data_IF_864372255380
#
_entry.id   IF_864372255380
#
_cell.length_a   1.000
_cell.length_b   1.000
_cell.length_c   1.000
_cell.angle_alpha   90.00
_cell.angle_beta   90.00
_cell.angle_gamma   90.00
#
_symmetry.space_group_name_H-M   'P 1'
#
loop_
_entity.id
_entity.type
_entity.pdbx_description
1 polymer ?
#
# COMPACT_ATOMS: atom_id res chain seq x y z
N UNK A 1 2.79 19.31 1.21
CA UNK A 1 2.12 18.32 1.90
C UNK A 1 1.48 16.82 1.55
N UNK A 2 1.50 16.16 2.89
CA UNK A 2 1.41 14.63 2.53
C UNK A 2 1.06 14.20 3.37
N UNK A 3 -0.60 13.40 2.92
CA UNK A 3 -1.34 12.73 3.90
C UNK A 3 -1.19 11.85 4.49
N UNK A 4 -0.19 10.92 5.33
CA UNK A 4 -0.96 9.78 5.75
C UNK A 4 -1.60 8.87 6.02
N UNK A 5 -2.73 8.30 5.43
CA UNK A 5 -3.51 7.45 5.65
C UNK A 5 -2.76 5.91 5.90
N UNK A 6 -1.68 5.59 6.38
CA UNK A 6 -1.04 4.51 6.32
C UNK A 6 -1.69 3.69 7.37
N UNK A 7 -2.19 2.51 7.46
CA UNK A 7 -2.70 1.80 8.74
C UNK A 7 -1.92 1.08 9.72
N UNK A 8 -2.44 1.48 11.24
CA UNK A 8 -1.85 1.26 12.56
C UNK A 8 -1.82 -0.09 12.91
N UNK A 9 -1.37 -1.23 13.44
CA UNK A 9 -1.31 -2.16 14.13
C UNK A 9 -2.42 -2.12 15.13
N UNK A 10 -2.81 -2.92 15.79
CA UNK A 10 -3.61 -2.73 17.33
C UNK A 10 -2.60 -2.50 18.09
N UNK A 11 -2.98 -1.94 18.97
CA UNK A 11 -2.48 -1.46 20.79
C UNK A 11 -1.83 -2.97 20.73
N UNK A 12 -2.79 -4.12 20.58
CA UNK A 12 -2.33 -5.09 21.50
C UNK A 12 -1.28 -5.90 20.55
N UNK A 13 -0.80 -5.58 19.56
CA UNK A 13 0.58 -6.12 18.66
C UNK A 13 2.01 -5.72 19.14
N UNK A 14 2.27 -7.27 19.58
CA UNK A 14 3.98 -7.03 19.64
C UNK A 14 4.99 -7.05 18.60
N UNK A 15 6.15 -7.06 18.59
CA UNK A 15 7.08 -7.37 17.71
C UNK A 15 6.98 -9.29 17.66
N UNK A 16 5.72 -10.32 17.85
CA UNK A 16 6.14 -11.29 18.06
C UNK A 16 4.59 -11.49 17.29
N UNK A 17 3.85 -10.77 17.37
CA UNK A 17 2.42 -10.83 16.48
C UNK A 17 1.47 -11.76 15.41
N UNK A 18 2.87 -11.29 14.10
CA UNK A 18 2.52 -11.67 13.53
C UNK A 18 3.23 -13.10 13.27
N UNK A 19 4.05 -13.07 14.06
CA UNK A 19 5.12 -14.92 14.38
C UNK A 19 4.35 -15.75 15.02
N UNK A 20 4.06 -15.21 15.87
CA UNK A 20 3.47 -16.58 17.12
C UNK A 20 1.82 -15.98 17.65
N UNK A 21 0.92 -16.78 17.41
CA UNK A 21 -0.31 -17.04 18.24
C UNK A 21 -0.26 -15.97 19.49
N UNK A 22 0.40 -16.75 20.32
CA UNK A 22 0.95 -16.10 21.64
C UNK A 22 2.27 -16.46 22.19
N UNK A 23 2.39 -15.63 23.24
CA UNK A 23 3.43 -16.14 23.99
C UNK A 23 3.65 -17.43 24.73
N UNK A 24 2.32 -18.46 24.95
CA UNK A 24 2.58 -19.17 25.35
C UNK A 24 2.15 -20.94 24.40
N UNK A 25 1.21 -19.80 23.05
CA UNK A 25 0.98 -20.62 21.27
C UNK A 25 1.95 -20.17 21.08
N UNK A 26 3.38 -20.67 20.36
CA UNK A 26 4.77 -20.46 19.71
C UNK A 26 4.07 -20.98 17.82
N UNK A 27 2.62 -21.39 17.61
CA UNK A 27 2.23 -21.65 16.09
C UNK A 27 2.62 -20.33 15.40
N UNK A 28 2.69 -20.91 14.18
CA UNK A 28 2.45 -19.36 13.25
C UNK A 28 1.03 -19.01 12.75
N UNK A 29 0.88 -17.25 12.86
CA UNK A 29 -1.05 -17.37 12.35
C UNK A 29 -1.46 -18.40 11.25
N UNK A 30 -2.54 -18.84 10.95
CA UNK A 30 -2.98 -19.53 10.42
C UNK A 30 -4.30 -18.55 9.37
N UNK A 31 -4.41 -19.20 7.99
CA UNK A 31 -3.37 -19.57 7.39
C UNK A 31 -2.24 -19.84 7.08
N UNK A 32 -2.06 -18.03 7.16
CA UNK A 32 -0.82 -17.63 6.64
C UNK A 32 -0.68 -15.80 7.74
N UNK A 33 0.29 -15.62 7.67
CA UNK A 33 0.48 -14.42 8.15
C UNK A 33 -0.38 -13.11 7.23
N UNK A 34 -0.56 -13.04 6.07
CA UNK A 34 -1.29 -12.03 5.27
C UNK A 34 -2.61 -12.60 5.47
N UNK A 35 -3.23 -13.52 5.58
CA UNK A 35 -4.34 -14.27 5.37
C UNK A 35 -5.39 -14.81 6.67
N UNK A 36 -4.47 -14.30 7.95
CA UNK A 36 -5.03 -14.18 9.46
C UNK A 36 -5.28 -12.79 9.51
N UNK A 37 -6.18 -13.05 10.74
CA UNK A 37 -6.80 -11.76 11.30
C UNK A 37 -5.72 -11.06 11.96
N UNK A 38 -4.40 -11.43 12.19
CA UNK A 38 -3.51 -10.51 12.54
C UNK A 38 -2.73 -9.42 11.89
N UNK A 39 -2.88 -9.90 10.63
CA UNK A 39 -2.51 -8.90 9.39
C UNK A 39 -3.16 -7.54 9.40
N UNK A 40 -4.26 -8.03 9.82
CA UNK A 40 -5.36 -6.55 9.57
C UNK A 40 -4.58 -5.79 10.35
N UNK A 41 -4.55 -4.62 9.79
CA UNK A 41 -3.90 -2.97 10.28
C UNK A 41 -5.51 -2.10 10.51
N UNK A 42 -5.47 -1.08 11.01
CA UNK A 42 -6.56 -0.01 11.40
C UNK A 42 -6.67 0.63 9.99
N UNK A 43 -7.78 0.36 9.25
CA UNK A 43 -7.72 1.22 7.80
C UNK A 43 -7.96 2.55 8.38
N UNK A 44 -6.78 3.26 7.14
CA UNK A 44 -6.79 4.60 7.27
C UNK A 44 -7.29 5.98 6.58
N UNK A 45 -7.61 5.30 5.21
CA UNK A 45 -8.46 5.52 4.07
C UNK A 45 -9.49 6.58 4.32
N UNK A 46 -10.36 5.95 4.85
CA UNK A 46 -11.80 7.05 5.34
C UNK A 46 -11.19 8.24 5.86
N UNK A 47 -10.68 8.73 7.10
CA UNK A 47 -9.78 9.10 7.80
C UNK A 47 -9.13 10.47 7.33
N UNK A 48 -8.03 10.11 6.17
CA UNK A 48 -7.46 10.42 5.34
C UNK A 48 -8.13 11.57 4.57
N UNK A 49 -9.05 11.22 3.86
CA UNK A 49 -9.97 11.39 2.71
C UNK A 49 -10.79 12.83 3.30
N UNK A 50 -11.18 12.29 4.63
CA UNK A 50 -12.09 13.20 5.41
C UNK A 50 -11.64 14.46 5.91
N UNK A 51 -10.05 14.41 6.26
CA UNK A 51 -9.27 15.13 6.10
C UNK A 51 -8.76 16.09 5.34
N UNK A 52 -8.52 15.49 4.40
CA UNK A 52 -8.29 16.43 3.09
C UNK A 52 -9.25 17.09 2.49
N UNK A 53 -10.24 16.47 2.33
CA UNK A 53 -11.89 16.88 2.29
C UNK A 53 -12.11 18.40 2.90
N UNK A 54 -11.60 18.26 4.35
CA UNK A 54 -11.81 19.42 5.32
C UNK A 54 -10.98 20.03 5.39
N UNK A 55 -9.68 20.22 4.49
CA UNK A 55 -9.21 21.37 4.47
C UNK A 55 -9.12 21.91 3.31
N UNK A 56 -9.38 21.04 1.92
CA UNK A 56 -9.18 21.23 0.90
C UNK A 56 -10.51 20.97 -0.04
N UNK A 57 -11.46 20.50 0.36
CA UNK A 57 -12.48 20.37 -0.30
C UNK A 57 -13.66 21.22 -0.53
N UNK A 58 -14.19 21.74 -1.74
CA UNK A 58 -15.21 22.04 -1.98
C UNK A 58 -16.73 21.70 -2.18
N UNK A 59 -16.45 20.48 -2.80
CA UNK A 59 -18.05 19.87 -3.27
C UNK A 59 -18.56 19.20 -1.71
N UNK A 60 -19.88 19.20 -1.59
CA UNK A 60 -20.26 18.76 0.15
C UNK A 60 -19.88 17.37 -0.24
N UNK A 61 -18.98 16.64 0.82
CA UNK A 61 -19.11 15.93 1.27
C UNK A 61 -19.74 14.57 0.92
N UNK A 62 -20.74 14.73 1.57
CA UNK A 62 -21.74 13.79 0.92
C UNK A 62 -22.32 13.65 -0.43
N UNK A 63 -22.02 14.38 -1.37
CA UNK A 63 -22.32 14.46 -2.36
C UNK A 63 -21.04 13.61 -3.56
N UNK A 64 -20.11 13.56 -3.23
CA UNK A 64 -18.45 12.92 -3.50
C UNK A 64 -19.14 11.59 -3.81
N UNK A 65 -20.04 10.55 -2.73
CA UNK A 65 -20.28 8.85 -2.69
C UNK A 65 -21.68 8.94 -3.96
N UNK A 66 -22.43 9.70 -4.44
CA UNK A 66 -23.47 9.00 -5.13
C UNK A 66 -22.65 8.39 -6.54
N UNK A 67 -21.66 8.49 -7.18
CA UNK A 67 -21.55 7.64 -8.35
C UNK A 67 -21.13 6.07 -7.47
N UNK A 68 -20.41 6.01 -6.34
CA UNK A 68 -20.09 4.91 -6.10
C UNK A 68 -20.91 4.06 -5.39
N UNK A 69 -22.17 4.91 -4.77
CA UNK A 69 -23.22 3.89 -4.41
C UNK A 69 -24.12 3.21 -5.27
N UNK A 70 -24.37 4.60 -6.57
CA UNK A 70 -25.00 3.83 -7.49
C UNK A 70 -24.32 2.70 -8.10
N UNK A 71 -23.28 2.56 -8.96
CA UNK A 71 -21.91 1.76 -9.28
C UNK A 71 -22.15 0.41 -8.13
N UNK A 72 -21.99 0.54 -6.73
CA UNK A 72 -22.29 -0.45 -5.87
C UNK A 72 -23.91 -1.14 -5.62
N UNK A 73 -25.23 -0.45 -6.14
CA UNK A 73 -26.29 -0.73 -5.68
C UNK A 73 -26.32 -1.65 -7.49
N UNK A 74 -26.37 -0.70 -8.53
CA UNK A 74 -26.65 -0.94 -9.66
C UNK A 74 -26.06 -2.29 -10.22
N UNK A 75 -24.77 -2.20 -10.02
CA UNK A 75 -23.88 -3.09 -10.37
C UNK A 75 -23.00 -3.02 -11.38
N UNK A 76 -21.78 -3.67 -11.55
CA UNK A 76 -21.09 -3.49 -13.19
C UNK A 76 -20.79 -4.88 -13.42
N UNK A 77 -20.58 -4.97 -14.69
CA UNK A 77 -19.79 -5.96 -15.37
C UNK A 77 -18.25 -6.61 -15.14
N UNK A 78 -17.83 -7.35 -14.47
CA UNK A 78 -16.59 -8.08 -14.26
C UNK A 78 -15.54 -7.82 -15.48
N UNK A 79 -14.50 -7.29 -15.01
CA UNK A 79 -13.50 -6.87 -16.41
C UNK A 79 -12.62 -7.94 -16.05
N UNK A 80 -12.03 -8.71 -16.94
CA UNK A 80 -10.94 -9.38 -17.26
C UNK A 80 -10.17 -9.71 -16.65
N UNK A 81 -9.14 -8.28 -16.04
CA UNK A 81 -8.78 -8.53 -14.94
C UNK A 81 -9.19 -8.88 -13.61
N UNK A 82 -9.77 -8.42 -13.28
CA UNK A 82 -10.72 -9.29 -12.01
C UNK A 82 -11.66 -10.30 -11.77
N UNK A 83 -11.74 -10.59 -13.08
CA UNK A 83 -12.18 -12.13 -13.38
C UNK A 83 -10.99 -13.24 -12.89
N UNK A 84 -9.95 -13.10 -13.75
CA UNK A 84 -8.48 -13.46 -13.33
C UNK A 84 -8.41 -13.79 -11.75
N UNK A 85 -8.26 -12.70 -11.14
CA UNK A 85 -7.69 -12.08 -9.70
C UNK A 85 -8.72 -12.52 -8.91
N UNK A 86 -10.30 -12.83 -9.10
CA UNK A 86 -11.19 -13.49 -8.73
C UNK A 86 -10.63 -15.20 -8.52
N UNK A 87 -10.80 -15.53 -9.85
CA UNK A 87 -10.21 -16.91 -10.24
C UNK A 87 -9.22 -17.56 -9.24
N UNK A 88 -7.85 -16.68 -9.66
CA UNK A 88 -6.83 -16.81 -8.80
C UNK A 88 -7.03 -16.81 -7.31
N UNK A 89 -7.70 -16.30 -6.69
CA UNK A 89 -8.30 -15.87 -5.11
C UNK A 89 -9.46 -16.91 -4.88
N UNK A 90 -9.90 -17.87 -5.42
CA UNK A 90 -11.02 -18.59 -5.59
C UNK A 90 -11.07 -19.43 -3.59
N UNK A 91 -9.74 -19.97 -3.56
CA UNK A 91 -9.57 -21.02 -2.49
C UNK A 91 -9.72 -20.16 -1.12
N UNK A 92 -9.28 -18.84 -1.62
CA UNK A 92 -9.08 -18.67 -0.18
C UNK A 92 -10.09 -17.33 0.02
N UNK A 93 -11.42 -17.02 -1.08
CA UNK A 93 -12.22 -16.30 -0.95
C UNK A 93 -13.32 -17.25 0.04
N UNK A 94 -13.42 -18.77 -0.57
CA UNK A 94 -13.77 -19.53 -0.05
C UNK A 94 -14.32 -19.47 1.37
N UNK A 95 -12.80 -19.14 2.16
CA UNK A 95 -12.68 -19.36 3.64
C UNK A 95 -13.65 -18.69 4.36
N UNK A 96 -14.02 -17.49 3.62
CA UNK A 96 -15.07 -15.97 4.61
C UNK A 96 -16.48 -16.24 3.34
N UNK A 97 -17.57 -16.36 4.52
CA UNK A 97 -19.01 -16.70 3.71
C UNK A 97 -19.06 -15.30 2.95
N UNK A 98 -19.33 -14.11 3.28
CA UNK A 98 -19.28 -13.18 2.60
C UNK A 98 -18.53 -12.54 1.28
N UNK A 99 -17.28 -12.77 1.00
CA UNK A 99 -16.56 -12.99 0.49
C UNK A 99 -17.12 -14.21 -0.75
N UNK A 100 -17.29 -15.19 -0.40
CA UNK A 100 -17.85 -16.40 -1.26
C UNK A 100 -19.09 -15.62 -1.90
N UNK A 101 -19.85 -15.51 -1.28
CA UNK A 101 -21.08 -14.78 -1.64
C UNK A 101 -21.15 -13.69 -2.79
N UNK A 102 -20.14 -13.04 -2.33
CA UNK A 102 -19.36 -11.91 -3.17
C UNK A 102 -19.09 -12.18 -4.32
N UNK A 103 -17.83 -12.83 -4.72
CA UNK A 103 -17.12 -13.25 -5.68
C UNK A 103 -17.48 -14.63 -6.05
N UNK A 104 -18.21 -15.95 -6.09
CA UNK A 104 -17.87 -16.77 -6.20
C UNK A 104 -19.92 -17.22 -6.53
N UNK A 105 -19.88 -18.27 -7.65
CA UNK A 105 -20.98 -18.78 -7.67
C UNK A 105 -21.32 -19.29 -7.08
N UNK A 106 -23.23 -20.14 -7.18
CA UNK A 106 -23.26 -21.01 -5.42
C UNK A 106 -22.80 -22.13 -5.28
N UNK A 107 -21.95 -22.74 -7.05
CA UNK A 107 -21.37 -23.77 -6.83
C UNK A 107 -19.79 -23.79 -6.73
N UNK A 108 -19.59 -22.36 -5.77
CA UNK A 108 -18.30 -22.46 -5.36
C UNK A 108 -17.46 -21.88 -6.49
N UNK A 109 -17.94 -22.26 -8.06
CA UNK A 109 -16.61 -21.45 -8.88
C UNK A 109 -16.66 -20.03 -8.81
N UNK A 110 -15.87 -19.22 -9.80
CA UNK A 110 -15.49 -17.98 -9.68
C UNK A 110 -16.08 -17.47 -10.41
N UNK A 111 -16.79 -16.23 -10.21
CA UNK A 111 -17.40 -15.26 -11.35
C UNK A 111 -16.52 -14.97 -12.31
N UNK A 112 -17.25 -14.52 -13.28
CA UNK A 112 -16.32 -14.58 -14.59
C UNK A 112 -16.91 -13.06 -15.28
N UNK A 113 -16.07 -12.87 -16.47
CA UNK A 113 -16.59 -11.70 -17.58
C UNK A 113 -17.82 -11.81 -17.60
N UNK A 114 -19.06 -12.42 -17.50
CA UNK A 114 -20.39 -12.94 -17.65
C UNK A 114 -20.96 -12.51 -16.86
N UNK A 115 -20.79 -12.20 -15.54
CA UNK A 115 -21.44 -12.02 -14.37
C UNK A 115 -21.71 -10.37 -13.87
N UNK A 116 -22.61 -9.98 -13.54
CA UNK A 116 -22.73 -8.97 -13.10
C UNK A 116 -22.25 -8.88 -11.58
N UNK A 117 -21.50 -7.84 -11.27
CA UNK A 117 -21.61 -7.80 -9.60
C UNK A 117 -22.39 -6.34 -8.87
N UNK A 118 -23.23 -6.50 -7.76
CA UNK A 118 -23.85 -6.14 -7.39
C UNK A 118 -23.87 -5.90 -5.67
N UNK A 119 -23.38 -4.57 -5.11
CA UNK A 119 -23.07 -5.21 -3.84
C UNK A 119 -23.94 -3.96 -2.57
N UNK A 120 -25.05 -3.92 -2.31
CA UNK A 120 -25.98 -3.74 -1.64
C UNK A 120 -25.62 -3.37 -0.49
N UNK A 121 -24.55 -4.40 0.13
CA UNK A 121 -23.99 -3.76 1.34
C UNK A 121 -22.82 -2.68 1.26
N UNK A 122 -22.18 -2.74 0.61
CA UNK A 122 -21.18 -1.68 0.37
C UNK A 122 -21.84 -0.18 0.08
N UNK A 123 -23.11 -0.30 -0.53
CA UNK A 123 -23.40 0.81 -0.98
C UNK A 123 -24.32 1.31 0.31
N UNK A 124 -24.86 0.86 1.28
CA UNK A 124 -25.13 1.09 2.80
C UNK A 124 -23.89 1.52 3.54
N UNK A 125 -22.91 1.09 3.16
CA UNK A 125 -21.52 1.46 3.93
C UNK A 125 -21.38 2.82 3.37
N UNK A 126 -20.88 2.97 2.57
CA UNK A 126 -20.82 4.14 1.32
C UNK A 126 -21.69 5.23 1.85
N UNK A 127 -23.27 4.88 2.09
CA UNK A 127 -24.41 6.08 2.75
C UNK A 127 -24.26 6.15 3.75
N UNK A 128 -23.72 5.29 5.14
CA UNK A 128 -23.04 5.61 6.29
C UNK A 128 -21.98 6.81 6.22
N UNK A 129 -21.22 6.38 5.58
CA UNK A 129 -19.83 7.23 5.53
C UNK A 129 -20.07 8.67 4.85
N UNK A 130 -20.95 8.54 3.93
CA UNK A 130 -21.30 9.84 3.26
C UNK A 130 -22.19 10.53 4.12
N UNK A 131 -22.73 10.09 5.60
CA UNK A 131 -23.51 10.85 6.13
C UNK A 131 -23.05 11.27 7.27
N UNK A 132 -21.61 11.07 7.80
CA UNK A 132 -20.89 11.35 8.28
C UNK A 132 -19.41 9.88 8.49
N UNK A 133 -18.61 11.03 8.43
CA UNK A 133 -16.99 9.96 8.11
C UNK A 133 -16.88 9.29 9.34
N UNK A 134 -17.14 9.52 10.75
CA UNK A 134 -16.77 8.91 11.69
C UNK A 134 -17.47 7.91 12.24
N UNK A 135 -18.60 7.34 11.08
CA UNK A 135 -19.18 6.00 11.00
C UNK A 135 -18.58 4.99 10.62
N UNK A 136 -17.08 5.30 10.20
CA UNK A 136 -16.38 4.11 10.00
C UNK A 136 -15.36 3.64 10.93
N UNK A 137 -15.67 4.81 11.84
CA UNK A 137 -14.66 4.59 13.36
C UNK A 137 -14.84 4.22 14.66
N UNK A 138 -16.44 4.80 14.62
CA UNK A 138 -17.23 4.17 15.70
C UNK A 138 -18.58 3.63 14.76
N UNK A 139 -19.34 3.17 15.95
CA UNK A 139 -20.26 2.52 15.93
C UNK A 139 -20.71 1.02 15.62
N UNK A 140 -21.36 0.62 14.48
CA UNK A 140 -21.87 -0.19 13.90
C UNK A 140 -20.78 -1.29 12.78
N UNK A 141 -20.35 0.03 12.15
CA UNK A 141 -19.12 -0.69 11.26
C UNK A 141 -18.23 -0.81 11.99
N UNK A 142 -17.47 0.15 12.50
CA UNK A 142 -16.39 -0.06 13.74
C UNK A 142 -16.45 -1.81 13.95
N UNK A 143 -17.58 -2.04 15.32
CA UNK A 143 -17.60 -3.11 15.64
C UNK A 143 -17.91 -4.49 14.60
N UNK A 144 -18.25 -4.01 13.68
CA UNK A 144 -18.10 -5.27 12.29
C UNK A 144 -16.92 -5.68 11.75
N UNK A 145 -16.08 -4.32 11.62
CA UNK A 145 -14.96 -5.13 11.26
C UNK A 145 -14.62 -5.42 12.30
N UNK A 146 -14.19 -4.92 13.73
CA UNK A 146 -13.34 -5.95 14.72
C UNK A 146 -14.28 -7.01 14.99
N UNK A 147 -15.43 -7.38 14.50
CA UNK A 147 -15.80 -8.71 14.68
C UNK A 147 -15.51 -9.76 13.31
N UNK A 148 -15.16 -9.21 12.54
CA UNK A 148 -15.14 -9.84 11.20
C UNK A 148 -13.46 -9.73 11.57
N UNK A 149 -12.11 -9.11 11.98
CA UNK A 149 -10.84 -9.74 12.02
C UNK A 149 -10.72 -10.40 12.94
N UNK A 150 -11.67 -10.65 14.05
CA UNK A 150 -11.73 -11.87 14.94
C UNK A 150 -11.84 -12.90 15.02
N UNK A 151 -12.92 -13.05 13.53
CA UNK A 151 -13.76 -14.36 13.24
C UNK A 151 -12.51 -15.42 13.33
N UNK A 152 -12.41 -16.72 13.68
CA UNK A 152 -11.28 -17.85 14.08
C UNK A 152 -12.41 -18.89 12.93
N UNK A 153 -13.31 -18.57 12.18
CA UNK A 153 -13.83 -19.61 11.12
C UNK A 153 -12.58 -19.54 10.14
N UNK A 154 -13.12 -21.18 9.24
CA UNK A 154 -11.66 -21.35 8.44
C UNK A 154 -10.74 -21.97 9.02
N UNK A 155 -10.66 -21.76 10.47
CA UNK A 155 -9.31 -21.80 10.96
C UNK A 155 -8.50 -20.90 11.19
N UNK A 156 -9.11 -19.83 11.14
CA UNK A 156 -7.90 -18.41 10.76
C UNK A 156 -7.81 -17.73 11.97
N UNK A 157 -6.51 -17.64 12.71
CA UNK A 157 -6.04 -17.48 13.80
C UNK A 157 -6.28 -15.48 13.89
N UNK A 158 -7.19 -15.02 14.72
CA UNK A 158 -8.28 -13.92 15.55
C UNK A 158 -6.95 -12.39 15.69
N UNK A 159 -7.85 -11.34 14.78
CA UNK A 159 -6.98 -10.36 15.57
C UNK A 159 -7.39 -9.49 16.94
N UNK A 160 -6.17 -9.34 17.63
CA UNK A 160 -6.35 -8.29 18.69
C UNK A 160 -6.98 -6.87 18.41
N UNK A 161 -7.40 -6.46 17.40
CA UNK A 161 -7.74 -5.59 17.21
C UNK A 161 -9.32 -5.11 17.97
N UNK A 162 -9.44 -3.75 18.77
CA UNK A 162 -10.42 -3.18 19.61
C UNK A 162 -11.18 -1.72 18.63
N UNK A 163 -12.50 -1.80 19.10
CA UNK A 163 -12.76 -0.55 18.59
C UNK A 163 -12.27 0.76 18.78
N UNK A 164 -11.74 0.78 20.22
CA UNK A 164 -10.70 1.34 20.50
C UNK A 164 -9.54 2.45 19.24
N UNK A 165 -8.63 1.01 18.73
CA UNK A 165 -7.72 1.08 18.38
C UNK A 165 -8.74 1.70 16.47
N UNK A 166 -9.95 1.40 16.21
CA UNK A 166 -10.30 1.84 15.26
C UNK A 166 -10.84 3.80 15.78
N UNK A 167 -11.50 3.73 16.88
CA UNK A 167 -11.64 5.31 17.65
C UNK A 167 -10.68 6.25 17.60
N UNK A 168 -9.55 5.38 18.00
CA UNK A 168 -7.96 6.21 18.40
C UNK A 168 -6.95 6.68 16.92
N UNK A 169 -7.80 6.16 16.15
CA UNK A 169 -7.04 6.09 14.73
C UNK A 169 -7.15 7.79 14.23
N UNK A 170 -5.49 8.33 13.76
CA UNK A 170 -5.49 9.50 13.25
C UNK A 170 -4.11 9.97 11.93
N UNK A 171 -4.72 10.57 11.23
CA UNK A 171 -4.04 10.51 10.25
C UNK A 171 -3.10 11.57 10.26
N UNK A 172 -1.70 11.55 9.48
CA UNK A 172 -0.25 12.34 10.16
C UNK A 172 -0.26 13.56 8.35
N UNK A 173 -0.12 14.59 8.66
CA UNK A 173 0.17 15.49 7.27
C UNK A 173 1.74 15.22 7.65
N UNK A 174 2.19 14.75 6.92
CA UNK A 174 3.58 14.65 6.95
C UNK A 174 4.73 16.08 5.93
N UNK A 175 6.00 16.49 6.25
CA UNK A 175 6.32 16.90 5.15
C UNK A 175 6.80 16.17 3.94
N UNK A 176 6.75 16.60 2.95
CA UNK A 176 7.06 15.87 1.69
C UNK A 176 8.64 15.70 1.67
N UNK A 177 8.96 14.22 0.96
CA UNK A 177 10.11 14.28 0.56
C UNK A 177 10.28 14.40 -0.45
N UNK A 178 11.15 16.31 -0.74
CA UNK A 178 11.50 16.48 -2.06
C UNK A 178 13.23 16.20 -2.29
N UNK A 179 14.02 16.16 -3.39
CA UNK A 179 14.96 16.12 -4.18
C UNK A 179 15.37 16.90 -5.62
N UNK A 180 16.21 17.22 -5.41
CA UNK A 180 16.67 18.00 -6.88
C UNK A 180 17.04 16.98 -7.71
N UNK A 181 16.64 16.81 -8.80
CA UNK A 181 17.10 16.01 -10.15
C UNK A 181 16.95 16.73 -11.36
N UNK A 182 18.58 17.15 -11.91
CA UNK A 182 18.40 17.72 -13.30
C UNK A 182 18.11 18.67 -13.47
N UNK A 183 18.13 19.64 -12.42
CA UNK A 183 17.20 21.00 -12.53
C UNK A 183 15.42 20.79 -12.22
N UNK A 184 15.30 20.00 -11.75
CA UNK A 184 13.21 19.78 -11.37
C UNK A 184 13.63 19.51 -9.98
N UNK A 185 12.73 19.20 -9.58
CA UNK A 185 12.53 18.68 -8.19
C UNK A 185 11.51 18.09 -7.99
N UNK A 186 11.79 16.75 -7.07
CA UNK A 186 10.94 15.40 -7.29
C UNK A 186 10.61 15.55 -6.21
N UNK A 187 9.28 15.50 -5.73
CA UNK A 187 8.76 14.96 -4.35
C UNK A 187 7.97 13.74 -4.27
N UNK A 188 7.99 13.22 -3.18
CA UNK A 188 7.40 11.81 -2.83
C UNK A 188 6.85 11.53 -1.40
N UNK A 189 6.14 10.44 -0.81
CA UNK A 189 6.00 10.54 0.83
C UNK A 189 7.02 10.20 1.06
N UNK A 190 7.32 10.75 2.33
CA UNK A 190 8.26 10.45 3.28
C UNK A 190 8.34 8.77 3.74
N UNK A 191 9.05 8.63 4.67
CA UNK A 191 8.59 7.56 5.60
C UNK A 191 7.20 8.02 6.42
N UNK A 192 6.39 6.70 6.86
CA UNK A 192 6.74 5.36 7.34
C UNK A 192 7.12 4.81 5.41
N UNK A 193 6.30 5.51 4.32
CA UNK A 193 6.57 4.83 2.63
C UNK A 193 8.08 5.49 2.23
N UNK A 194 8.70 3.78 1.84
CA UNK A 194 9.85 4.00 1.36
C UNK A 194 10.33 4.80 0.07
N UNK A 195 9.29 4.80 -0.55
CA UNK A 195 8.94 5.43 -2.12
C UNK A 195 9.93 6.47 -2.41
N UNK A 196 9.38 7.58 -1.70
CA UNK A 196 10.71 8.60 -2.17
C UNK A 196 11.62 8.90 -1.48
N UNK A 197 12.58 7.78 -0.78
CA UNK A 197 13.71 7.64 -0.45
C UNK A 197 14.49 6.79 -1.68
N UNK A 198 13.70 5.66 -2.23
CA UNK A 198 14.39 5.07 -3.03
C UNK A 198 14.49 5.40 -4.65
N UNK A 199 13.00 5.94 -5.28
CA UNK A 199 13.38 6.77 -5.79
C UNK A 199 14.60 7.61 -5.96
N UNK A 200 14.01 8.71 -4.92
CA UNK A 200 15.18 9.66 -4.81
C UNK A 200 16.93 9.69 -4.70
N UNK A 201 16.85 8.23 -4.18
CA UNK A 201 18.34 7.52 -4.23
C UNK A 201 18.54 7.27 -5.65
N UNK A 202 17.53 6.41 -6.03
CA UNK A 202 18.34 6.06 -7.51
C UNK A 202 18.09 7.02 -8.59
N UNK A 203 17.12 8.09 -8.74
CA UNK A 203 18.17 9.54 -9.47
C UNK A 203 19.05 9.66 -9.13
N UNK A 204 18.97 9.89 -7.65
CA UNK A 204 20.59 10.71 -7.45
C UNK A 204 21.76 10.12 -8.05
N UNK A 205 21.94 8.74 -8.03
CA UNK A 205 23.00 7.72 -8.16
C UNK A 205 22.78 7.96 -10.36
N UNK A 206 21.82 7.76 -10.89
CA UNK A 206 21.42 8.08 -12.40
C UNK A 206 22.29 9.44 -12.54
N UNK A 207 22.27 10.17 -11.88
CA UNK A 207 22.47 11.77 -12.29
C UNK A 207 23.90 11.72 -12.49
N UNK A 208 24.99 10.63 -12.18
CA UNK A 208 25.92 10.52 -12.35
C UNK A 208 26.29 9.81 -14.02
N UNK A 209 25.53 9.16 -14.52
CA UNK A 209 25.13 8.48 -15.47
C UNK A 209 25.01 9.69 -16.61
N UNK A 210 25.13 9.36 -18.19
CA UNK A 210 24.77 10.44 -19.16
C UNK A 210 23.21 9.60 -19.83
N UNK A 211 22.76 9.21 -19.10
CA UNK A 211 20.96 8.65 -19.42
C UNK A 211 20.46 9.27 -21.24
N UNK A 212 20.59 10.29 -21.15
CA UNK A 212 20.07 10.54 -22.51
C UNK A 212 21.04 10.16 -23.53
N UNK A 213 22.17 9.30 -23.56
CA UNK A 213 22.53 8.31 -24.85
C UNK A 213 22.05 6.84 -24.31
N UNK A 214 21.02 6.73 -23.99
CA UNK A 214 20.51 5.49 -23.49
C UNK A 214 19.21 5.26 -23.53
N UNK A 215 18.65 5.96 -24.05
CA UNK A 215 16.76 6.91 -24.57
C UNK A 215 15.99 5.21 -25.12
N UNK A 216 14.89 4.99 -24.63
CA UNK A 216 14.08 4.17 -25.42
C UNK A 216 13.86 4.33 -26.61
N UNK A 217 13.57 3.33 -27.36
CA UNK A 217 13.38 3.47 -28.58
C UNK A 217 11.64 3.02 -29.26
N UNK A 218 11.17 3.58 -30.43
CA UNK A 218 9.81 2.73 -30.28
C UNK A 218 8.90 3.36 -29.24
N UNK A 219 8.88 4.72 -28.93
CA UNK A 219 8.04 4.88 -27.42
C UNK A 219 6.65 5.44 -28.20
N UNK A 220 5.29 4.66 -27.43
CA UNK A 220 3.84 4.85 -27.86
C UNK A 220 3.47 5.08 -26.49
N UNK A 221 2.36 4.86 -26.20
CA UNK A 221 1.18 4.74 -25.15
C UNK A 221 1.40 3.83 -23.60
N UNK A 222 2.03 2.53 -24.31
CA UNK A 222 2.28 1.76 -23.66
C UNK A 222 4.09 1.59 -23.22
N UNK A 223 4.70 2.40 -23.47
CA UNK A 223 6.08 2.87 -23.03
C UNK A 223 7.03 2.62 -24.18
N UNK A 224 8.42 2.41 -23.89
CA UNK A 224 8.78 2.00 -25.34
C UNK A 224 9.83 1.06 -24.76
N UNK A 225 10.97 0.33 -25.75
CA UNK A 225 11.46 -0.78 -26.23
C UNK A 225 13.05 -0.05 -25.50
N UNK A 226 13.57 -0.43 -24.14
CA UNK A 226 14.87 0.10 -23.44
C UNK A 226 15.94 -0.55 -23.99
N UNK A 227 16.78 0.27 -23.93
CA UNK A 227 18.36 0.38 -24.34
C UNK A 227 18.94 -0.16 -23.49
N UNK A 228 19.54 -1.50 -23.59
CA UNK A 228 20.00 -2.63 -22.86
C UNK A 228 21.15 -1.49 -21.98
N UNK A 229 21.92 -1.39 -21.96
CA UNK A 229 22.79 0.19 -21.21
C UNK A 229 21.95 1.15 -19.95
N UNK A 230 20.72 1.58 -20.67
CA UNK A 230 19.62 2.04 -19.89
C UNK A 230 19.07 0.96 -18.78
N UNK A 231 18.65 -0.44 -19.13
CA UNK A 231 18.19 -0.80 -18.42
C UNK A 231 19.35 -1.69 -17.66
N UNK A 232 20.63 -2.09 -17.48
CA UNK A 232 21.81 -2.26 -16.61
C UNK A 232 21.88 -0.78 -15.63
N UNK A 233 21.72 0.29 -16.15
CA UNK A 233 22.14 1.42 -14.86
C UNK A 233 21.30 1.51 -14.07
N UNK A 234 19.53 1.70 -14.45
CA UNK A 234 18.61 1.67 -13.75
C UNK A 234 18.39 0.16 -12.79
N UNK A 235 18.63 -0.67 -13.16
CA UNK A 235 18.58 -1.70 -12.16
C UNK A 235 19.71 -2.10 -11.31
N UNK A 236 20.92 -1.45 -11.70
CA UNK A 236 22.14 -1.23 -10.62
C UNK A 236 22.09 -0.14 -9.73
N UNK A 237 21.30 0.84 -9.97
CA UNK A 237 21.48 2.09 -9.10
C UNK A 237 19.84 1.54 -8.18
N UNK A 238 18.75 0.91 -8.81
CA UNK A 238 17.78 0.33 -7.95
C UNK A 238 18.21 -0.77 -6.93
N UNK A 239 19.49 -1.70 -7.24
CA UNK A 239 20.06 -2.61 -6.25
C UNK A 239 20.53 -1.99 -5.10
N UNK A 240 21.11 -0.90 -5.44
CA UNK A 240 22.29 -0.06 -4.33
C UNK A 240 20.65 0.78 -3.47
N UNK A 241 19.66 1.04 -4.08
CA UNK A 241 18.78 2.00 -3.53
C UNK A 241 18.01 1.65 -2.16
N UNK A 242 17.82 0.47 -3.16
CA UNK A 242 16.87 -0.86 -2.15
C UNK A 242 17.70 -1.56 -0.84
N UNK A 243 18.88 -1.79 -1.54
CA UNK A 243 19.63 -2.25 -0.42
C UNK A 243 19.12 -1.51 0.79
N UNK A 244 19.91 -0.36 0.57
CA UNK A 244 19.50 0.84 1.65
C UNK A 244 18.16 0.51 2.39
N UNK A 245 17.16 0.91 1.42
CA UNK A 245 15.70 1.12 1.90
C UNK A 245 15.32 0.10 2.80
N UNK A 246 16.18 -1.29 2.37
CA UNK A 246 15.13 -2.68 3.24
C UNK A 246 16.35 -2.89 4.75
N UNK A 247 16.97 -1.86 4.14
CA UNK A 247 18.13 -2.05 5.92
C UNK A 247 17.92 -0.78 6.87
N UNK A 248 17.19 0.57 6.45
CA UNK A 248 17.43 1.61 7.03
C UNK A 248 16.03 2.31 7.01
N UNK A 249 14.60 2.25 6.30
CA UNK A 249 13.52 2.93 5.78
C UNK A 249 12.79 2.06 6.70
N UNK A 250 12.37 2.77 7.70
CA UNK A 250 11.07 2.29 8.62
C UNK A 250 9.81 3.31 8.80
N UNK A 251 8.91 2.85 9.98
CA UNK A 251 8.01 4.12 10.64
C UNK A 251 9.39 4.68 11.53
N UNK A 252 9.46 6.54 10.85
CA UNK A 252 10.15 6.96 11.66
C UNK A 252 9.53 7.36 13.35
N UNK A 253 8.68 7.33 13.56
CA UNK A 253 8.01 7.80 14.83
C UNK A 253 8.38 6.57 15.57
N UNK A 254 8.74 5.48 15.50
CA UNK A 254 9.37 4.41 16.19
C UNK A 254 11.10 4.25 15.79
N UNK A 255 11.47 4.51 14.51
CA UNK A 255 13.12 4.15 14.07
C UNK A 255 13.17 4.68 13.18
N UNK A 256 14.52 6.03 13.88
CA UNK A 256 14.89 7.00 13.32
C UNK A 256 15.99 6.98 11.64
N UNK A 257 15.76 7.49 11.17
CA UNK A 257 16.95 7.05 9.24
C UNK A 257 17.97 7.61 10.17
N UNK A 258 19.04 6.81 9.23
CA UNK A 258 20.34 7.09 9.74
C UNK A 258 20.61 8.48 9.77
N UNK A 259 21.39 9.01 10.79
CA UNK A 259 21.72 10.42 11.21
C UNK A 259 20.12 11.33 11.16
N UNK A 260 19.49 10.45 11.76
CA UNK A 260 18.10 11.34 11.93
C UNK A 260 17.52 11.93 10.88
N UNK A 261 17.80 12.06 9.42
CA UNK A 261 17.11 12.41 8.65
C UNK A 261 17.51 11.86 7.25
N UNK A 262 16.71 12.14 6.09
CA UNK A 262 16.79 11.78 4.61
C UNK A 262 18.27 12.11 3.98
N UNK A 263 18.31 13.24 4.49
CA UNK A 263 19.68 13.07 3.57
C UNK A 263 20.65 12.79 3.65
N UNK A 264 21.23 11.55 5.23
CA UNK A 264 22.07 10.55 5.13
C UNK A 264 22.05 9.47 3.94
N UNK A 265 21.01 9.22 3.35
CA UNK A 265 20.56 8.49 2.22
C UNK A 265 20.45 8.81 1.03
N UNK A 266 20.61 10.68 0.34
CA UNK A 266 20.06 11.24 -0.27
C UNK A 266 21.29 12.08 -0.33
N UNK A 267 22.48 12.54 0.73
CA UNK A 267 23.33 13.28 0.12
C UNK A 267 24.30 12.74 -1.25
N UNK A 268 24.65 14.40 -1.65
CA UNK A 268 25.20 14.43 -3.42
C UNK A 268 26.69 13.03 -2.83
N UNK A 269 27.06 13.74 -1.82
CA UNK A 269 28.39 12.72 -1.68
C UNK A 269 28.38 10.95 -1.50
N UNK A 270 27.49 10.74 -1.01
CA UNK A 270 27.01 9.38 -0.32
C UNK A 270 26.35 8.88 -1.53
N UNK A 271 25.26 9.44 -2.38
CA UNK A 271 25.18 9.02 -3.96
C UNK A 271 26.32 8.91 -5.20
N UNK A 272 27.02 9.86 -5.21
CA UNK A 272 28.25 9.65 -6.30
C UNK A 272 29.18 8.41 -5.39
N UNK A 273 29.74 8.44 -4.15
CA UNK A 273 30.15 7.10 -3.53
C UNK A 273 29.54 5.55 -4.40
N UNK A 274 28.34 5.58 -4.11
CA UNK A 274 27.19 4.62 -4.61
C UNK A 274 27.24 4.22 -5.89
N UNK A 275 27.39 5.55 -7.05
CA UNK A 275 27.36 5.52 -8.38
C UNK A 275 28.44 4.73 -8.83
N UNK A 276 30.01 4.89 -8.28
CA UNK A 276 31.14 4.45 -8.63
C UNK A 276 31.12 2.85 -7.99
N UNK A 277 30.46 2.65 -7.58
CA UNK A 277 30.08 0.80 -8.02
C UNK A 277 29.75 0.12 -8.55
N UNK A 278 29.13 1.24 -9.70
CA UNK A 278 28.04 0.48 -10.69
C UNK A 278 29.63 0.02 -12.20
N UNK A 279 29.38 -0.97 -12.67
CA UNK A 279 30.07 -1.17 -13.68
C UNK A 279 29.74 -1.05 -14.59
N UNK A 280 29.82 -0.93 -16.07
CA UNK A 280 29.23 -0.72 -17.35
C UNK A 280 29.20 -2.03 -17.82
N UNK A 281 30.22 -2.87 -17.48
CA UNK A 281 30.88 -4.26 -18.13
C UNK A 281 29.73 -5.40 -17.24
N UNK A 282 29.94 -5.20 -16.03
CA UNK A 282 29.42 -6.55 -15.24
C UNK A 282 28.19 -5.99 -14.45
N UNK A 283 27.46 -6.95 -14.19
CA UNK A 283 26.48 -6.55 -12.99
C UNK A 283 27.15 -6.59 -11.58
N UNK A 284 26.79 -6.05 -10.80
CA UNK A 284 26.92 -6.33 -8.93
C UNK A 284 26.32 -7.70 -8.67
N UNK A 285 25.42 -8.03 -8.86
CA UNK A 285 24.61 -9.12 -8.45
C UNK A 285 23.50 -8.50 -7.07
N UNK A 286 24.43 -8.77 -6.34
CA UNK A 286 23.79 -8.50 -4.50
C UNK A 286 24.25 -7.47 -4.26
N UNK A 287 23.50 -6.04 -4.28
CA UNK A 287 24.11 -5.04 -3.41
C UNK A 287 24.37 -4.92 -2.35
N UNK A 288 25.41 -4.44 -1.62
CA UNK A 288 25.58 -4.02 0.25
C UNK A 288 24.80 -2.81 0.39
N UNK A 289 23.77 -2.55 0.93
CA UNK A 289 23.62 -1.52 2.08
C UNK A 289 25.14 -0.52 2.02
N UNK A 290 24.86 0.58 2.49
CA UNK A 290 25.83 1.53 3.04
C UNK A 290 25.81 1.02 4.44
N UNK A 291 26.48 1.67 5.59
CA UNK A 291 27.34 1.52 6.33
C UNK A 291 26.78 2.63 7.13
N UNK A 292 25.86 2.63 8.26
CA UNK A 292 25.52 3.85 9.06
C UNK A 292 25.34 3.40 10.95
N UNK A 293 25.93 2.14 11.62
CA UNK A 293 25.92 2.03 12.57
C UNK A 293 24.16 1.15 12.63
N UNK A 294 23.87 0.86 13.79
CA UNK A 294 22.89 -0.20 14.15
C UNK A 294 21.09 -0.35 13.68
N UNK A 295 21.31 -1.24 12.28
CA UNK A 295 20.04 -1.18 11.62
C UNK A 295 19.40 -2.35 11.95
N UNK A 296 18.24 -2.43 11.19
CA UNK A 296 17.36 -3.50 11.69
C UNK A 296 17.40 -5.04 10.63
N UNK A 297 16.95 -6.20 11.41
CA UNK A 297 16.96 -7.34 10.93
C UNK A 297 16.69 -7.56 9.33
N UNK A 298 16.99 -7.88 7.90
CA UNK A 298 16.42 -8.23 6.74
C UNK A 298 15.40 -8.43 6.53
N UNK A 299 14.49 -8.23 5.88
CA UNK A 299 13.18 -9.06 5.87
C UNK A 299 13.32 -9.31 4.37
N UNK A 300 12.91 -10.42 4.27
CA UNK A 300 12.55 -11.17 2.69
C UNK A 300 11.61 -10.10 1.79
N UNK A 301 11.42 -10.72 0.92
CA UNK A 301 10.82 -9.68 -0.07
C UNK A 301 9.93 -10.57 -0.18
N UNK A 302 8.75 -10.05 -0.60
CA UNK A 302 7.51 -10.84 -0.18
C UNK A 302 6.75 -10.13 -1.55
N UNK A 303 5.74 -10.79 -2.16
CA UNK A 303 4.81 -10.27 -3.72
C UNK A 303 4.22 -9.61 -3.32
N UNK A 304 3.85 -8.48 -4.05
CA UNK A 304 2.94 -7.51 -3.66
C UNK A 304 1.84 -7.41 -4.54
N UNK A 305 0.35 -7.53 -4.81
CA UNK A 305 0.03 -7.57 -6.36
C UNK A 305 -1.43 -6.78 -5.25
N UNK A 306 -1.69 -5.34 -5.05
CA UNK A 306 -2.74 -5.16 -4.77
C UNK A 306 -3.43 -3.51 -4.51
N UNK A 307 -2.40 -2.48 -5.45
CA UNK A 307 -2.60 -1.39 -5.31
C UNK A 307 -3.47 -0.35 -6.84
N UNK A 308 -4.26 0.50 -6.27
CA UNK A 308 -4.94 1.44 -7.31
C UNK A 308 -3.60 3.04 -7.36
N UNK A 309 -3.43 3.16 -8.19
CA UNK A 309 -3.14 5.02 -8.16
C UNK A 309 -4.10 6.10 -9.17
N UNK A 310 -4.29 7.22 -8.42
CA UNK A 310 -4.69 8.05 -9.12
C UNK A 310 -3.67 9.39 -9.09
N UNK A 311 -4.14 9.94 -10.03
CA UNK A 311 -3.45 11.50 -10.32
C UNK A 311 -4.61 12.48 -10.91
N UNK A 312 -4.80 13.55 -10.49
CA UNK A 312 -5.65 14.51 -10.56
C UNK A 312 -4.81 16.07 -10.85
N UNK A 313 -5.30 16.49 -12.00
CA UNK A 313 -4.85 18.01 -11.69
C UNK A 313 -6.18 18.56 -12.72
N UNK A 314 -6.49 19.67 -11.71
CA UNK A 314 -7.64 20.36 -12.13
C UNK A 314 -7.05 21.78 -13.23
N UNK A 315 -8.66 22.54 -13.16
CA UNK A 315 -7.71 23.91 -13.83
C UNK A 315 -7.40 25.35 -13.19
N UNK A 316 -7.31 24.80 -12.07
CA UNK A 316 -6.79 25.80 -11.05
C UNK A 316 -5.50 25.55 -10.90
N UNK A 317 -4.94 24.41 -11.83
CA UNK A 317 -3.72 24.09 -11.58
C UNK A 317 -3.24 23.08 -9.86
N UNK A 318 -4.74 22.79 -9.14
CA UNK A 318 -4.17 21.98 -8.28
C UNK A 318 -4.08 20.20 -8.74
N UNK A 319 -2.91 20.08 -7.65
CA UNK A 319 -2.33 18.50 -8.00
C UNK A 319 -2.59 17.76 -6.93
N UNK A 320 -2.84 16.43 -7.33
CA UNK A 320 -3.26 15.39 -6.32
C UNK A 320 -2.49 13.97 -7.17
N UNK A 321 -2.02 13.12 -5.99
CA UNK A 321 -1.27 12.26 -5.88
C UNK A 321 -1.66 11.42 -5.76
N UNK A 322 -2.70 10.30 -5.48
CA UNK A 322 -3.30 9.29 -4.13
C UNK A 322 -3.12 7.57 -4.54
N UNK A 323 -1.86 7.02 -3.94
CA UNK A 323 -1.90 5.60 -3.84
C UNK A 323 -2.62 5.06 -2.67
N UNK A 324 -3.18 4.30 -2.95
CA UNK A 324 -4.50 3.42 -1.81
C UNK A 324 -4.13 1.76 -2.09
N UNK A 325 -3.93 1.46 -1.03
CA UNK A 325 -3.97 -0.33 -1.01
C UNK A 325 -4.92 -0.94 -0.14
N UNK A 326 -4.84 -1.92 0.05
CA UNK A 326 -4.91 -3.18 0.87
C UNK A 326 -3.98 -3.87 1.32
N UNK A 327 -2.95 -3.77 0.92
CA UNK A 327 -1.62 -4.73 0.46
C UNK A 327 -1.84 -5.38 -0.44
N UNK A 328 -2.48 -6.96 -0.88
CA UNK A 328 -2.31 -7.93 -1.48
C UNK A 328 -4.04 -7.83 -1.91
N UNK A 329 -4.00 -8.50 -3.05
CA UNK A 329 -4.89 -8.72 -3.94
C UNK A 329 -6.42 -9.34 -3.00
N UNK A 330 -7.32 -8.28 -2.48
CA UNK A 330 -8.40 -8.93 -1.73
C UNK A 330 -7.85 -9.37 0.10
N UNK A 331 -6.67 -8.76 0.22
CA UNK A 331 -5.94 -8.30 1.57
C UNK A 331 -5.82 -9.18 2.18
N UNK A 332 -6.66 -9.72 3.42
CA UNK A 332 -6.88 -10.56 4.06
C UNK A 332 -8.06 -11.34 4.09
N UNK A 333 -8.83 -11.33 2.37
CA UNK A 333 -9.62 -12.19 2.59
C UNK A 333 -11.17 -12.09 3.52
N UNK A 334 -10.63 -11.44 4.41
CA UNK A 334 -12.07 -10.96 5.30
C UNK A 334 -12.74 -10.20 4.55
N UNK A 335 -13.90 -10.31 4.69
CA UNK A 335 -15.61 -9.44 3.53
C UNK A 335 -16.27 -8.85 4.79
N UNK A 336 -15.95 -7.72 5.10
CA UNK A 336 -17.29 -7.28 6.06
C UNK A 336 -18.21 -6.10 5.39
N UNK A 337 -19.58 -5.87 5.87
CA UNK A 337 -20.25 -5.11 5.56
C UNK A 337 -20.17 -4.26 3.70
N UNK A 338 -19.98 -5.16 3.08
CA UNK A 338 -19.53 -5.01 1.71
C UNK A 338 -18.30 -4.97 1.32
N UNK A 339 -17.37 -4.74 1.99
CA UNK A 339 -16.04 -4.42 1.88
C UNK A 339 -14.93 -5.32 2.26
N UNK A 340 -13.81 -5.65 1.85
CA UNK A 340 -12.50 -6.57 2.21
C UNK A 340 -11.49 -5.53 3.21
N UNK A 341 -11.12 -6.12 4.16
CA UNK A 341 -10.27 -5.92 4.82
C UNK A 341 -8.74 -6.10 4.89
N UNK A 342 -7.50 -4.82 4.71
CA UNK A 342 -6.35 -5.00 5.08
C UNK A 342 -5.90 -6.09 5.21
N UNK A 343 -4.58 -6.65 4.77
CA UNK A 343 -3.32 -7.07 5.66
C UNK A 343 -1.95 -6.62 5.75
#
# INVERSE_FOLDING_TARGET
QAFDGRETAPAAATENYLRWVSDTDRTEPTPDARSSGRSIGVPGIVRMLADVHTEHGKTPWRDLFAPAVTLADDGFEISARLATAIADAAPKLQLDEDAAAYFLDADGSPKSTASKLTNPAYAKTLGAIASEPDAFYTGDIARDIVAAAADPSGGRTPSLMTVEDLAGYTVKDREPLCAPYRGKELCGMPPPSSGGIAIAATLGILERFPMAQYKPTDIDLNGGRPAVMGVHLISEAERLAYADRDRYVADTDFVPLPGGSPQTLLGSDYLAGRAALISPDRTMGTAKPGEFGTPSAPVAPLPEHGTSHISVVDQQGNAAALTTTIESAFGSFHMVDGFLLNN
#
